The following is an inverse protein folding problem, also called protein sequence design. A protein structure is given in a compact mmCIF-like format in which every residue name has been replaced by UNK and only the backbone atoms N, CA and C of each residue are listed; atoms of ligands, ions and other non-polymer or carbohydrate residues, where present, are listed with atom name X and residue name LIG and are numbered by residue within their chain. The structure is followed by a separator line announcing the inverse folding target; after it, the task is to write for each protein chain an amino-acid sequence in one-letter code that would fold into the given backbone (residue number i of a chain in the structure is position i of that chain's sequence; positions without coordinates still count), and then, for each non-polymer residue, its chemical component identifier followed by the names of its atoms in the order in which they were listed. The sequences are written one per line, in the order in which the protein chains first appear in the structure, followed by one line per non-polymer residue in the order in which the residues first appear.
data_IF_622265622996
#
_entry.id   IF_622265622996
#
_cell.length_a   1.000
_cell.length_b   1.000
_cell.length_c   1.000
_cell.angle_alpha   90.00
_cell.angle_beta   90.00
_cell.angle_gamma   90.00
#
_symmetry.space_group_name_H-M   'P 1'
#
loop_
_entity.id
_entity.type
_entity.pdbx_description
1 polymer ?
#
# COMPACT_ATOMS: atom_id res chain seq x y z
N UNK A 1 -2.98 -11.85 6.18
CA UNK A 1 -3.17 -10.50 5.50
C UNK A 1 -1.85 -11.11 3.92
N UNK A 2 -3.06 -10.18 2.76
CA UNK A 2 -2.56 -10.70 1.66
C UNK A 2 -2.47 -9.02 0.63
N UNK A 3 -1.63 -7.95 1.06
CA UNK A 3 -1.23 -7.19 0.16
C UNK A 3 -0.50 -7.52 -1.03
N UNK A 4 -0.90 -6.67 -2.44
CA UNK A 4 -0.59 -6.91 -3.68
C UNK A 4 1.01 -6.32 -4.54
N UNK A 5 2.00 -6.50 -3.83
CA UNK A 5 3.03 -5.69 -4.07
C UNK A 5 4.40 -6.11 -4.46
N UNK A 6 5.29 -6.16 -4.89
CA UNK A 6 6.24 -6.70 -5.38
C UNK A 6 7.61 -6.12 -5.28
N UNK A 7 7.58 -4.53 -5.05
CA UNK A 7 8.66 -3.73 -4.00
C UNK A 7 8.21 -2.77 -3.54
N UNK A 8 9.14 -2.38 -2.79
CA UNK A 8 8.89 -1.20 -1.68
C UNK A 8 9.91 0.42 -1.88
N UNK A 9 9.50 1.22 -1.32
CA UNK A 9 10.68 2.58 -1.35
C UNK A 9 11.65 2.05 0.05
N UNK A 10 12.77 2.64 -0.52
CA UNK A 10 14.31 2.19 0.84
C UNK A 10 13.83 4.01 1.60
N UNK A 11 13.40 3.76 3.14
CA UNK A 11 13.07 4.94 3.64
C UNK A 11 14.09 5.40 4.58
N UNK A 12 14.63 6.90 4.95
CA UNK A 12 15.56 7.19 5.45
C UNK A 12 14.58 8.26 6.57
N UNK A 13 14.33 8.07 7.46
CA UNK A 13 13.30 9.40 8.57
C UNK A 13 11.93 9.28 8.10
N UNK A 14 11.43 7.92 7.46
CA UNK A 14 10.42 7.87 7.00
C UNK A 14 9.91 8.69 5.63
N UNK A 15 10.90 9.00 4.90
CA UNK A 15 10.64 10.09 3.88
C UNK A 15 11.53 8.58 2.99
N UNK A 16 11.09 8.57 1.41
CA UNK A 16 11.76 8.09 0.43
C UNK A 16 13.18 8.25 -0.14
N UNK A 17 14.05 7.97 0.49
CA UNK A 17 15.45 8.00 -0.42
C UNK A 17 15.82 8.13 -1.72
N UNK A 18 14.59 7.73 -2.95
CA UNK A 18 14.52 7.39 -4.06
C UNK A 18 15.09 5.60 -4.35
N UNK A 19 15.60 4.87 -3.70
CA UNK A 19 15.80 3.54 -4.04
C UNK A 19 14.64 2.27 -3.89
N UNK A 20 14.17 2.84 -5.08
CA UNK A 20 13.45 1.03 -4.59
C UNK A 20 13.76 -0.34 -4.88
N UNK A 21 13.36 -1.46 -4.13
CA UNK A 21 14.01 -3.07 -3.73
C UNK A 21 12.97 -3.43 -4.08
N UNK A 22 13.46 -4.76 -4.52
CA UNK A 22 11.89 -6.18 -4.34
C UNK A 22 11.70 -6.15 -2.87
N UNK A 23 10.46 -6.55 -2.03
CA UNK A 23 10.53 -6.71 -1.22
C UNK A 23 11.03 -8.36 -1.15
N UNK A 24 11.18 -8.30 0.15
CA UNK A 24 11.90 -8.84 1.09
C UNK A 24 11.18 -9.89 2.55
N UNK A 25 11.61 -10.88 2.83
CA UNK A 25 10.64 -12.00 3.63
C UNK A 25 10.29 -11.48 4.84
N UNK A 26 10.35 -9.70 5.13
CA UNK A 26 9.35 -9.08 5.86
C UNK A 26 8.28 -8.18 5.27
N UNK A 27 8.77 -8.18 4.09
CA UNK A 27 7.28 -7.34 3.01
C UNK A 27 6.52 -8.25 2.02
N UNK A 28 7.29 -9.81 1.78
CA UNK A 28 6.64 -10.52 0.76
C UNK A 28 5.11 -10.91 1.43
N UNK A 29 3.98 -10.41 1.19
CA UNK A 29 3.19 -10.78 1.60
C UNK A 29 2.19 -11.39 1.03
N UNK A 30 2.92 -11.71 -0.50
CA UNK A 30 2.14 -12.29 -1.83
C UNK A 30 1.10 -13.55 -1.82
N UNK A 31 2.12 -14.39 -0.64
CA UNK A 31 1.87 -15.83 -0.17
C UNK A 31 1.23 -16.28 1.10
N UNK A 32 0.56 -14.43 1.46
CA UNK A 32 -0.13 -14.11 3.35
C UNK A 32 1.12 -14.88 4.31
N UNK A 33 0.96 -13.18 4.87
CA UNK A 33 1.88 -13.99 6.29
C UNK A 33 0.75 -13.09 7.77
N UNK A 34 1.04 -13.90 8.74
CA UNK A 34 0.46 -13.56 10.25
C UNK A 34 1.01 -11.80 10.34
N UNK A 35 0.00 -10.85 10.91
CA UNK A 35 0.60 -9.83 11.70
C UNK A 35 0.81 -9.93 12.59
N UNK A 36 0.93 -10.95 13.87
CA UNK A 36 1.44 -11.15 14.40
C UNK A 36 3.09 -10.65 14.85
N UNK A 37 3.46 -10.14 15.69
CA UNK A 37 4.84 -9.25 15.83
C UNK A 37 5.09 -8.63 14.67
N UNK A 38 4.20 -7.96 13.84
CA UNK A 38 5.23 -7.19 12.17
C UNK A 38 5.12 -6.18 13.28
N UNK A 39 6.15 -5.46 12.70
CA UNK A 39 6.13 -3.49 12.88
C UNK A 39 6.83 -3.39 11.49
N UNK A 40 5.45 -2.48 10.89
CA UNK A 40 5.55 -1.55 9.59
C UNK A 40 5.13 -0.58 9.39
N UNK A 41 6.10 0.04 9.11
CA UNK A 41 5.89 1.43 8.63
C UNK A 41 6.23 1.82 7.29
N UNK A 42 6.19 1.37 6.27
CA UNK A 42 6.73 0.88 4.98
C UNK A 42 5.75 1.54 3.59
N UNK A 43 6.40 1.51 2.54
CA UNK A 43 5.57 2.19 1.27
C UNK A 43 5.85 0.92 0.45
N UNK A 44 4.93 0.15 -0.02
CA UNK A 44 4.79 -0.67 -0.84
C UNK A 44 5.01 -0.31 -2.25
N UNK A 45 5.32 -0.47 -2.97
CA UNK A 45 4.84 0.01 -4.65
C UNK A 45 5.19 -1.23 -5.46
N UNK A 46 4.83 -1.54 -6.92
CA UNK A 46 5.03 -1.96 -8.01
C UNK A 46 3.32 -3.05 -7.64
N UNK A 47 2.29 -2.56 -7.51
CA UNK A 47 1.14 -3.27 -7.27
C UNK A 47 0.35 -3.97 -8.10
N UNK A 48 0.08 -5.09 -8.16
CA UNK A 48 -0.71 -6.16 -8.46
C UNK A 48 -2.46 -5.77 -8.85
N UNK A 49 -2.46 -6.06 -10.02
CA UNK A 49 -3.67 -5.49 -10.07
C UNK A 49 -4.69 -6.96 -10.59
N UNK A 50 -5.73 -7.66 -10.00
CA UNK A 50 -6.81 -8.54 -11.06
C UNK A 50 -8.12 -7.90 -11.11
N UNK A 51 -8.03 -7.95 -12.70
CA UNK A 51 -9.37 -7.16 -13.10
C UNK A 51 -9.79 -6.13 -12.69
N UNK A 52 -8.63 -5.16 -13.05
CA UNK A 52 -7.97 -3.85 -12.20
C UNK A 52 -8.13 -3.07 -11.80
N UNK A 53 -8.20 -4.23 -10.22
CA UNK A 53 -8.18 -3.67 -8.89
C UNK A 53 -6.81 -4.16 -7.97
N UNK A 54 -6.43 -3.04 -7.47
CA UNK A 54 -5.73 -4.37 -6.85
C UNK A 54 -6.38 -4.40 -5.36
N UNK A 55 -6.06 -5.62 -4.54
CA UNK A 55 -6.84 -6.47 -3.57
C UNK A 55 -6.04 -6.35 -2.52
N UNK A 56 -6.28 -6.13 -1.38
CA UNK A 56 -5.39 -6.19 0.05
C UNK A 56 -6.58 -7.12 0.69
N UNK A 57 -6.24 -8.10 1.17
CA UNK A 57 -7.13 -9.38 2.05
C UNK A 57 -6.67 -9.18 3.95
N UNK A 58 -7.11 -9.10 4.13
CA UNK A 58 -7.15 -9.66 6.18
C UNK A 58 -7.74 -10.86 5.84
N UNK A 59 -7.15 -11.95 6.32
CA UNK A 59 -7.82 -13.50 7.01
C UNK A 59 -8.27 -13.46 8.48
N UNK A 60 -9.25 -13.80 8.75
CA UNK A 60 -9.42 -14.64 10.14
C UNK A 60 -10.10 -15.81 10.28
N UNK A 61 -8.74 -17.05 10.36
CA UNK A 61 -9.06 -17.66 10.62
C UNK A 61 -10.19 -18.65 11.20
N UNK A 62 -10.48 -17.73 12.54
CA UNK A 62 -11.09 -18.09 13.80
C UNK A 62 -12.72 -18.04 13.18
N UNK A 63 -13.02 -16.90 12.25
CA UNK A 63 -14.13 -16.59 11.84
C UNK A 63 -14.55 -17.44 10.51
N UNK A 64 -13.53 -18.06 9.94
CA UNK A 64 -13.34 -18.65 8.67
C UNK A 64 -13.93 -17.02 7.53
N UNK A 65 -13.20 -16.17 8.03
CA UNK A 65 -13.75 -14.86 6.73
C UNK A 65 -12.63 -14.24 7.00
N UNK A 66 -12.90 -13.29 5.61
CA UNK A 66 -11.95 -12.20 4.68
C UNK A 66 -12.46 -10.65 5.41
N UNK A 67 -11.75 -9.88 5.34
CA UNK A 67 -11.96 -8.09 4.73
C UNK A 67 -11.20 -8.45 3.72
N UNK A 68 -11.79 -7.60 2.54
CA UNK A 68 -10.98 -7.27 1.32
C UNK A 68 -11.32 -5.92 1.11
N UNK A 69 -9.91 -4.93 1.07
CA UNK A 69 -9.46 -3.26 1.12
C UNK A 69 -9.32 -3.70 -0.93
N UNK A 70 -10.40 -3.09 -1.45
CA UNK A 70 -9.63 -3.18 -2.98
C UNK A 70 -9.53 -1.35 -3.74
N UNK A 71 -8.82 -1.31 -4.33
CA UNK A 71 -8.69 -0.21 -5.01
C UNK A 71 -8.56 -0.83 -6.62
N UNK A 72 -8.71 1.01 -7.35
CA UNK A 72 -8.48 1.33 -8.55
C UNK A 72 -6.81 1.55 -9.01
N UNK A 73 -6.83 1.41 -10.41
CA UNK A 73 -5.30 1.41 -10.74
C UNK A 73 -5.05 2.94 -10.69
N UNK A 74 -5.51 3.67 -9.72
CA UNK A 74 -5.36 5.27 -9.77
C UNK A 74 -4.52 5.37 -8.81
N UNK A 75 -3.98 4.44 -8.29
CA UNK A 75 -3.53 4.18 -6.71
C UNK A 75 -2.40 3.17 -6.85
N UNK A 76 -0.72 3.96 -7.32
CA UNK A 76 0.14 3.24 -7.19
C UNK A 76 0.82 2.82 -6.08
N UNK A 77 1.06 3.11 -4.86
CA UNK A 77 1.46 2.82 -3.76
C UNK A 77 0.86 2.49 -2.86
N UNK A 78 1.52 1.36 -1.21
CA UNK A 78 0.39 0.96 -0.48
C UNK A 78 1.44 0.89 0.97
N UNK A 79 0.73 2.32 1.15
CA UNK A 79 1.44 2.23 3.05
C UNK A 79 0.66 1.02 4.08
N UNK A 80 1.71 0.59 4.40
CA UNK A 80 1.41 -0.83 5.45
C UNK A 80 2.34 -0.50 7.01
N UNK A 81 1.42 -0.12 7.84
CA UNK A 81 1.70 0.87 9.24
C UNK A 81 0.92 -0.60 10.30
N UNK A 82 1.62 -0.88 11.32
CA UNK A 82 1.41 -0.99 12.64
C UNK A 82 1.47 -0.28 13.83
N UNK A 83 0.48 -0.11 14.22
CA UNK A 83 0.68 1.55 15.15
C UNK A 83 1.53 0.58 16.39
N UNK A 84 2.24 1.34 17.31
CA UNK A 84 3.13 1.05 18.67
C UNK A 84 1.87 0.08 19.74
N UNK A 85 1.98 -0.52 20.45
CA UNK A 85 1.56 -0.78 21.64
C UNK A 85 -0.27 -1.50 21.13
N UNK A 86 -0.54 -1.44 19.59
CA UNK A 86 -1.60 -2.30 19.15
C UNK A 86 -1.48 -3.24 18.03
N UNK A 87 -1.07 -4.20 18.79
CA UNK A 87 -0.43 -5.72 17.93
C UNK A 87 -1.57 -6.33 17.82
N UNK A 88 -2.74 -5.59 17.15
CA UNK A 88 -4.05 -6.21 16.42
C UNK A 88 -4.63 -5.26 15.63
N UNK A 89 -4.12 -4.02 15.35
CA UNK A 89 -4.22 -3.34 14.76
C UNK A 89 -3.61 -3.16 13.10
N UNK A 90 -3.85 -2.89 12.06
CA UNK A 90 -3.02 -2.44 11.04
C UNK A 90 -3.83 -1.81 9.56
N UNK A 91 -2.95 -0.39 9.38
CA UNK A 91 -3.46 0.49 8.54
C UNK A 91 -3.22 0.09 7.21
N UNK A 92 -3.73 -0.36 5.93
CA UNK A 92 -3.35 -0.45 4.55
C UNK A 92 -3.82 1.05 3.91
N UNK A 93 -3.34 1.85 3.35
CA UNK A 93 -3.18 3.10 2.99
C UNK A 93 -3.06 2.88 1.36
N UNK A 94 -4.00 2.60 0.69
CA UNK A 94 -3.50 3.31 -0.72
C UNK A 94 -3.48 4.67 -1.12
N UNK A 95 -2.23 4.99 -2.17
CA UNK A 95 -2.09 6.22 -1.87
C UNK A 95 -1.67 6.48 -3.90
N UNK A 96 -1.98 7.18 -3.99
CA UNK A 96 -1.75 7.87 -6.05
C UNK A 96 -0.86 8.17 -5.86
N UNK A 97 0.10 8.66 -4.83
CA UNK A 97 2.03 9.10 -4.87
C UNK A 97 2.47 8.77 -3.37
N UNK A 98 3.93 8.25 -4.06
CA UNK A 98 4.71 8.20 -2.58
C UNK A 98 4.64 8.95 -1.96
N UNK A 99 5.38 9.39 -0.69
CA UNK A 99 5.41 10.04 0.70
C UNK A 99 6.33 10.89 0.11
N UNK A 100 6.13 12.15 0.06
CA UNK A 100 6.88 13.32 0.06
C UNK A 100 7.15 13.28 -1.68
N UNK A 101 6.23 12.92 -2.71
CA UNK A 101 6.05 13.05 -4.08
C UNK A 101 6.31 14.66 -4.35
N UNK A 102 5.86 15.44 -4.04
CA UNK A 102 6.13 16.54 -4.55
C UNK A 102 7.83 17.60 -4.69
N UNK A 103 8.90 17.11 -3.62
CA UNK A 103 10.26 16.88 -3.44
C UNK A 103 10.77 16.26 -4.50
N UNK A 104 10.26 15.03 -4.43
CA UNK A 104 10.48 13.82 -5.13
C UNK A 104 10.60 14.23 -6.82
N UNK A 105 9.24 14.85 -7.28
CA UNK A 105 9.03 15.04 -8.60
C UNK A 105 10.03 15.85 -8.90
N UNK A 106 9.91 17.26 -8.19
CA UNK A 106 11.25 18.30 -8.43
C UNK A 106 12.40 17.84 -8.54
N UNK A 107 12.77 17.01 -8.28
CA UNK A 107 14.11 16.31 -8.37
C UNK A 107 14.49 15.33 -9.80
N UNK A 108 12.93 15.24 -10.41
CA UNK A 108 13.07 14.56 -11.25
C UNK A 108 12.63 13.07 -11.19
N UNK A 109 12.28 12.59 -9.88
CA UNK A 109 11.80 11.00 -9.32
C UNK A 109 10.56 10.55 -9.87
N UNK A 110 10.00 9.77 -10.37
CA UNK A 110 8.57 9.19 -10.69
C UNK A 110 7.81 9.11 -9.32
N UNK A 111 7.54 10.12 -8.58
CA UNK A 111 6.95 9.50 -7.27
C UNK A 111 5.23 10.20 -7.38
N UNK A 112 4.83 10.04 -8.16
CA UNK A 112 3.44 9.68 -8.82
C UNK A 112 2.54 11.35 -8.54
N UNK A 113 3.16 12.31 -8.18
CA UNK A 113 2.55 13.32 -8.34
C UNK A 113 1.53 13.74 -9.53
N UNK A 114 0.53 14.26 -9.04
CA UNK A 114 -0.57 14.51 -9.93
C UNK A 114 -0.62 15.55 -9.89
N UNK A 115 -0.76 16.73 -10.94
CA UNK A 115 -1.20 18.29 -11.17
C UNK A 115 -2.61 18.30 -11.63
N UNK A 116 -3.48 18.80 -10.79
CA UNK A 116 -5.17 19.36 -11.80
C UNK A 116 -4.94 20.83 -12.01
N UNK A 117 -5.30 20.72 -13.53
CA UNK A 117 -5.46 22.39 -14.08
C UNK A 117 -6.69 22.70 -13.37
N UNK A 118 -7.01 24.09 -14.11
CA UNK A 118 -8.21 24.63 -13.66
C UNK A 118 -9.58 23.89 -14.57
N UNK A 119 -10.36 23.40 -14.01
CA UNK A 119 -11.93 22.60 -14.18
C UNK A 119 -11.83 21.24 -14.24
N UNK A 120 -10.04 20.67 -14.04
CA UNK A 120 -9.59 19.42 -14.02
C UNK A 120 -10.34 18.58 -12.89
N UNK A 121 -10.56 17.24 -13.40
CA UNK A 121 -11.04 16.36 -12.11
C UNK A 121 -10.70 14.95 -11.67
N UNK A 122 -10.26 14.27 -11.15
CA UNK A 122 -10.37 13.11 -11.00
C UNK A 122 -10.88 12.14 -9.94
N UNK A 123 -10.81 11.12 -10.07
CA UNK A 123 -11.61 10.36 -9.51
C UNK A 123 -11.55 8.62 -8.87
N UNK A 124 -11.21 8.26 -8.14
CA UNK A 124 -10.61 7.16 -7.81
C UNK A 124 -11.44 6.02 -6.65
N UNK A 125 -11.55 4.84 -7.20
CA UNK A 125 -12.37 4.06 -6.14
C UNK A 125 -11.51 3.36 -5.02
N UNK A 126 -12.12 2.98 -4.09
CA UNK A 126 -11.83 2.10 -2.82
C UNK A 126 -13.14 1.79 -2.30
N UNK A 127 -12.98 0.18 -2.69
CA UNK A 127 -13.99 -0.69 -1.90
C UNK A 127 -13.69 -1.70 -0.71
N UNK A 128 -14.42 -1.84 0.47
CA UNK A 128 -14.38 -2.68 1.71
C UNK A 128 -15.26 -3.25 1.29
N UNK A 129 -15.10 -4.41 1.20
CA UNK A 129 -16.06 -6.19 1.40
C UNK A 129 -15.60 -6.96 2.60
N UNK A 130 -16.86 -7.37 3.64
CA UNK A 130 -16.40 -8.25 4.69
C UNK A 130 -17.15 -10.04 3.48
N UNK A 131 -16.53 -10.83 3.18
CA UNK A 131 -17.23 -12.20 2.89
C UNK A 131 -16.96 -13.17 4.16
N UNK A 132 -17.38 -14.25 4.25
CA UNK A 132 -17.77 -15.41 5.16
C UNK A 132 -18.63 -16.35 4.72
#
# INVERSE_FOLDING_TARGET
MIPPAAKFWVLEDFLPTVEIRPVDDRLDFRKGQSMARLKLDDVLTDLEFTTDRGICRLIDEAKNADFLLSFDRGFRELVVYTPPGRGDVISLEPYTQTTDAINLQARGVAAGLRILGHGAQDAFVITMETRG
#
